data_IF_460425475570
#
_entry.id   IF_460425475570
#
_cell.length_a   1.000
_cell.length_b   1.000
_cell.length_c   1.000
_cell.angle_alpha   90.00
_cell.angle_beta   90.00
_cell.angle_gamma   90.00
#
_symmetry.space_group_name_H-M   'P 1'
#
loop_
_entity.id
_entity.type
_entity.pdbx_description
1 polymer ?
#
# COMPACT_ATOMS: atom_id res chain seq x y z
N UNK A 1 44.71 -9.43 -22.29
CA UNK A 1 44.32 -8.54 -21.64
C UNK A 1 43.10 -7.82 -22.46
N UNK A 2 42.05 -7.92 -21.55
CA UNK A 2 40.82 -6.96 -21.88
C UNK A 2 40.65 -5.79 -21.84
N UNK A 3 40.21 -4.84 -23.07
CA UNK A 3 39.55 -3.55 -22.47
C UNK A 3 38.88 -3.18 -21.46
N UNK A 4 38.22 -2.03 -21.12
CA UNK A 4 37.70 -1.64 -20.15
C UNK A 4 36.05 -1.61 -20.87
N UNK A 5 35.34 -2.18 -19.93
CA UNK A 5 33.69 -1.86 -20.81
C UNK A 5 33.05 -0.58 -19.94
N UNK A 6 32.35 -0.43 -21.11
CA UNK A 6 31.07 1.06 -20.43
C UNK A 6 30.11 0.21 -19.68
N UNK A 7 29.29 0.90 -18.84
CA UNK A 7 28.50 0.13 -17.94
C UNK A 7 27.08 0.57 -18.87
N UNK A 8 26.19 -0.47 -19.20
CA UNK A 8 24.69 -0.40 -19.97
C UNK A 8 24.15 0.77 -18.91
N UNK A 9 23.02 1.45 -19.80
CA UNK A 9 22.42 2.16 -19.68
C UNK A 9 21.74 1.59 -17.72
N UNK A 10 21.50 2.61 -16.85
CA UNK A 10 21.07 2.19 -15.79
C UNK A 10 21.91 1.28 -14.69
N UNK A 11 23.34 0.90 -15.32
CA UNK A 11 24.14 -0.41 -14.85
C UNK A 11 25.49 0.66 -14.07
N UNK A 12 26.03 0.16 -13.53
CA UNK A 12 27.88 0.40 -13.24
C UNK A 12 27.78 -1.05 -13.21
N UNK A 13 29.42 -0.54 -13.51
CA UNK A 13 30.12 -1.97 -13.41
C UNK A 13 30.91 -1.94 -11.99
N UNK A 14 31.25 -3.27 -10.90
CA UNK A 14 31.77 -3.33 -9.69
C UNK A 14 33.32 -4.08 -10.63
N UNK A 15 34.73 -3.53 -9.95
CA UNK A 15 35.70 -4.18 -10.60
C UNK A 15 36.15 -4.92 -8.95
N UNK A 16 36.01 -5.98 -9.03
CA UNK A 16 36.31 -6.66 -8.05
C UNK A 16 37.72 -6.55 -7.66
N UNK A 17 37.96 -6.40 -6.04
CA UNK A 17 39.02 -5.80 -5.41
C UNK A 17 40.10 -4.70 -6.38
N UNK A 18 39.33 -4.04 -6.68
CA UNK A 18 40.64 -2.79 -7.24
C UNK A 18 39.18 -1.66 -6.95
N UNK A 19 40.35 -0.53 -6.60
CA UNK A 19 39.87 0.88 -6.61
C UNK A 19 39.14 1.61 -7.78
N UNK A 20 38.20 2.54 -7.84
CA UNK A 20 38.25 3.27 -9.22
C UNK A 20 39.59 4.11 -9.91
N UNK A 21 40.58 4.69 -9.24
CA UNK A 21 41.41 5.71 -9.40
C UNK A 21 42.63 3.91 -9.85
N UNK A 22 42.54 2.56 -9.77
CA UNK A 22 43.17 1.73 -10.16
C UNK A 22 43.47 1.38 -11.32
N UNK A 23 42.05 1.36 -11.42
CA UNK A 23 41.30 0.91 -12.68
C UNK A 23 41.31 1.71 -13.58
N UNK A 24 41.64 3.36 -13.56
CA UNK A 24 41.84 4.33 -14.59
C UNK A 24 43.31 3.88 -14.63
N UNK A 25 44.40 3.78 -13.89
CA UNK A 25 45.58 3.22 -14.41
C UNK A 25 45.70 2.69 -15.39
N UNK A 26 44.91 1.47 -15.23
CA UNK A 26 44.97 0.60 -15.67
C UNK A 26 44.72 0.37 -17.58
N UNK A 27 45.52 0.34 -17.99
CA UNK A 27 45.15 0.35 -20.01
C UNK A 27 44.70 -0.95 -20.63
N UNK A 28 44.51 -2.07 -19.78
CA UNK A 28 44.06 -3.55 -19.75
C UNK A 28 43.65 -4.23 -18.65
N UNK A 29 42.37 -4.79 -18.63
CA UNK A 29 42.22 -5.87 -17.92
C UNK A 29 43.37 -7.20 -17.54
N UNK A 30 43.60 -7.98 -16.78
CA UNK A 30 44.50 -9.02 -16.87
C UNK A 30 43.13 -10.24 -16.98
N UNK A 31 44.20 -11.29 -17.80
CA UNK A 31 43.06 -12.70 -18.00
C UNK A 31 42.77 -12.98 -16.89
N UNK A 32 41.30 -14.25 -16.76
CA UNK A 32 40.64 -14.34 -16.09
C UNK A 32 40.29 -13.05 -14.54
N UNK A 33 40.52 -12.19 -15.00
CA UNK A 33 39.42 -10.87 -14.18
C UNK A 33 38.09 -11.09 -14.40
N UNK A 34 37.36 -10.91 -13.24
CA UNK A 34 36.11 -10.77 -13.55
C UNK A 34 35.37 -9.36 -12.41
N UNK A 35 34.58 -8.94 -13.49
CA UNK A 35 33.82 -7.55 -13.36
C UNK A 35 32.39 -7.87 -13.20
N UNK A 36 31.68 -7.02 -12.57
CA UNK A 36 29.89 -7.13 -12.04
C UNK A 36 29.63 -6.19 -12.32
N UNK A 37 28.02 -6.56 -13.21
CA UNK A 37 27.52 -5.23 -13.13
C UNK A 37 26.36 -4.95 -12.36
N UNK A 38 26.17 -4.09 -11.38
CA UNK A 38 25.40 -3.24 -10.99
C UNK A 38 24.25 -2.58 -11.33
N UNK A 39 22.97 -3.09 -10.81
CA UNK A 39 21.95 -2.10 -11.33
C UNK A 39 21.16 -0.90 -10.45
N UNK A 40 21.10 0.38 -11.01
CA UNK A 40 20.67 1.51 -9.93
C UNK A 40 19.23 0.70 -9.42
N UNK A 41 18.92 1.44 -8.48
CA UNK A 41 17.65 0.97 -7.25
C UNK A 41 16.22 0.76 -8.16
N UNK A 42 16.09 -0.28 -7.76
CA UNK A 42 14.08 -0.92 -8.16
C UNK A 42 15.04 -1.62 -9.56
N UNK A 43 15.63 -1.97 -10.18
CA UNK A 43 15.94 -2.51 -11.48
C UNK A 43 16.89 -3.52 -11.36
N UNK A 44 16.59 -4.85 -11.98
CA UNK A 44 17.42 -6.37 -12.01
C UNK A 44 17.74 -6.09 -13.31
N UNK A 45 18.94 -6.92 -13.02
CA UNK A 45 20.29 -7.43 -14.32
C UNK A 45 19.36 -8.78 -15.15
N UNK A 46 19.51 -8.36 -16.45
CA UNK A 46 19.08 -9.27 -17.29
C UNK A 46 19.86 -9.25 -18.33
N UNK A 47 20.49 -10.75 -18.43
CA UNK A 47 21.76 -11.51 -18.94
C UNK A 47 22.66 -11.87 -17.68
N UNK A 48 24.06 -11.83 -18.74
CA UNK A 48 25.19 -12.12 -17.98
C UNK A 48 25.20 -11.22 -16.69
N UNK A 49 25.31 -11.33 -15.61
CA UNK A 49 25.85 -10.93 -14.58
C UNK A 49 27.42 -9.94 -13.67
N UNK A 50 28.27 -11.19 -14.37
CA UNK A 50 29.60 -11.41 -14.42
C UNK A 50 30.26 -11.34 -15.79
N UNK A 51 31.03 -10.63 -16.04
CA UNK A 51 31.72 -11.50 -16.93
C UNK A 51 33.52 -11.54 -16.91
N UNK A 52 34.11 -12.33 -17.28
CA UNK A 52 35.48 -12.98 -17.37
C UNK A 52 36.38 -12.57 -18.34
N UNK A 53 37.35 -11.98 -17.90
CA UNK A 53 38.34 -11.62 -19.17
C UNK A 53 38.90 -13.09 -19.92
N UNK A 54 38.65 -13.33 -21.07
CA UNK A 54 39.16 -14.20 -21.77
C UNK A 54 40.95 -14.64 -22.34
N UNK A 55 41.35 -15.35 -22.71
CA UNK A 55 42.75 -15.25 -22.73
C UNK A 55 42.90 -14.76 -24.27
N UNK A 56 42.51 -14.66 -25.10
CA UNK A 56 41.87 -14.09 -26.85
C UNK A 56 41.70 -12.52 -26.33
N UNK A 57 41.70 -11.60 -25.49
CA UNK A 57 41.34 -10.69 -25.12
C UNK A 57 40.02 -10.57 -25.00
N UNK A 58 39.18 -10.95 -25.28
CA UNK A 58 37.85 -10.14 -25.18
C UNK A 58 36.74 -11.07 -23.92
N UNK A 59 35.83 -10.64 -23.46
CA UNK A 59 35.18 -10.72 -22.42
C UNK A 59 34.17 -11.95 -22.73
N UNK A 60 34.04 -12.79 -21.59
CA UNK A 60 32.78 -13.74 -21.89
C UNK A 60 31.44 -13.25 -21.97
N UNK A 61 30.82 -13.69 -22.65
CA UNK A 61 29.52 -14.20 -22.98
C UNK A 61 28.91 -12.77 -23.99
N UNK A 62 29.71 -12.30 -24.52
CA UNK A 62 29.78 -10.73 -25.78
C UNK A 62 28.42 -10.90 -26.40
N UNK A 63 28.05 -12.39 -26.54
CA UNK A 63 26.82 -12.36 -27.96
C UNK A 63 25.26 -12.04 -26.50
N UNK A 64 25.55 -11.89 -25.63
CA UNK A 64 24.39 -11.46 -24.82
C UNK A 64 24.67 -10.89 -24.25
N UNK A 65 23.51 -9.21 -24.42
CA UNK A 65 23.71 -8.08 -23.71
C UNK A 65 23.14 -8.14 -22.23
N UNK A 66 23.62 -7.44 -21.29
CA UNK A 66 23.39 -7.35 -20.28
C UNK A 66 22.21 -5.90 -20.19
N UNK A 67 21.12 -6.23 -19.63
CA UNK A 67 19.98 -4.87 -19.41
C UNK A 67 19.70 -4.97 -17.74
N UNK A 68 19.79 -3.31 -17.38
CA UNK A 68 18.90 -3.15 -16.13
C UNK A 68 17.59 -3.04 -16.47
N UNK A 69 16.78 -3.61 -16.55
CA UNK A 69 15.10 -3.55 -16.50
C UNK A 69 14.40 -2.99 -15.21
N UNK A 70 13.60 -2.23 -15.14
CA UNK A 70 12.51 -1.65 -14.03
C UNK A 70 11.67 -3.10 -14.09
N UNK A 71 11.45 -3.42 -12.39
CA UNK A 71 10.47 -4.70 -11.87
C UNK A 71 8.98 -3.81 -12.20
N UNK A 72 8.20 -4.74 -12.51
CA UNK A 72 6.85 -4.86 -12.48
C UNK A 72 6.39 -5.30 -11.56
N UNK A 73 5.56 -4.60 -10.84
CA UNK A 73 4.64 -5.57 -9.32
C UNK A 73 4.27 -6.57 -9.91
N UNK A 74 4.51 -7.69 -8.74
CA UNK A 74 4.78 -9.41 -8.93
C UNK A 74 3.36 -9.46 -9.16
N UNK A 75 3.01 -10.69 -10.03
CA UNK A 75 1.60 -10.86 -10.26
C UNK A 75 1.21 -11.83 -8.89
N UNK A 76 -0.22 -11.84 -8.35
CA UNK A 76 -0.21 -12.68 -7.71
C UNK A 76 -0.27 -14.20 -8.82
N UNK A 77 0.20 -15.60 -7.57
CA UNK A 77 0.14 -16.80 -8.49
C UNK A 77 -0.89 -17.29 -8.66
N UNK A 78 -1.60 -16.98 -8.02
CA UNK A 78 -3.01 -17.72 -8.67
C UNK A 78 -4.08 -16.36 -9.18
N UNK A 79 -4.38 -16.98 -10.84
CA UNK A 79 -5.45 -16.24 -11.65
C UNK A 79 -6.57 -17.12 -11.00
N UNK A 80 -7.54 -16.98 -10.84
CA UNK A 80 -8.44 -17.71 -10.46
C UNK A 80 -9.45 -18.01 -11.31
N UNK A 81 -9.53 -19.31 -12.06
CA UNK A 81 -10.71 -19.85 -12.96
C UNK A 81 -9.93 -19.21 -14.30
N UNK A 82 -8.75 -19.53 -14.38
CA UNK A 82 -8.34 -18.93 -15.74
C UNK A 82 -6.30 -19.56 -15.45
N UNK A 83 -5.71 -18.99 -16.35
CA UNK A 83 -4.59 -18.84 -16.83
C UNK A 83 -3.92 -17.74 -17.14
N UNK A 84 -2.91 -17.64 -16.61
CA UNK A 84 -2.38 -16.24 -17.06
C UNK A 84 -0.56 -16.61 -17.96
N UNK A 85 -0.32 -16.53 -18.92
CA UNK A 85 0.93 -17.07 -19.23
C UNK A 85 1.55 -15.82 -19.97
N UNK A 86 3.01 -16.14 -19.58
CA UNK A 86 4.01 -15.03 -20.14
C UNK A 86 4.84 -15.31 -21.54
N UNK A 87 3.80 -14.18 -22.61
CA UNK A 87 4.36 -15.07 -23.96
C UNK A 87 5.74 -14.31 -24.36
N UNK A 88 6.10 -13.37 -23.46
CA UNK A 88 7.12 -12.57 -23.85
C UNK A 88 7.73 -12.03 -22.34
N UNK A 89 8.68 -12.21 -21.94
CA UNK A 89 10.09 -11.64 -20.92
C UNK A 89 10.28 -13.05 -20.09
N UNK A 90 10.32 -12.72 -18.70
CA UNK A 90 10.45 -13.50 -17.80
C UNK A 90 9.80 -13.86 -16.24
N UNK A 91 9.71 -14.77 -15.87
CA UNK A 91 8.80 -14.97 -14.36
C UNK A 91 9.22 -13.93 -13.61
N UNK A 92 10.60 -13.32 -12.98
CA UNK A 92 10.33 -12.10 -12.41
C UNK A 92 9.97 -10.80 -14.03
N UNK A 93 8.49 -10.50 -13.91
CA UNK A 93 8.47 -9.88 -14.74
C UNK A 93 8.88 -8.53 -14.58
N UNK A 94 9.64 -7.95 -15.58
CA UNK A 94 10.77 -6.67 -16.21
C UNK A 94 10.04 -6.13 -17.15
N UNK A 95 10.32 -4.74 -17.08
CA UNK A 95 10.11 -3.62 -18.62
C UNK A 95 9.87 -4.84 -20.18
N UNK A 96 8.88 -4.69 -20.63
CA UNK A 96 8.55 -5.86 -21.83
C UNK A 96 8.07 -6.51 -21.60
N UNK A 97 7.80 -7.17 -20.47
CA UNK A 97 7.06 -8.22 -20.38
C UNK A 97 5.83 -8.28 -20.93
N UNK A 98 5.07 -9.32 -21.52
CA UNK A 98 3.94 -8.98 -22.04
C UNK A 98 2.96 -10.29 -21.79
N UNK A 99 1.87 -10.03 -21.34
CA UNK A 99 1.62 -11.55 -20.27
C UNK A 99 -0.20 -11.82 -20.53
N UNK A 100 -0.88 -12.70 -21.41
CA UNK A 100 -1.65 -13.17 -21.64
C UNK A 100 -2.81 -13.83 -20.78
N UNK A 101 -4.05 -13.42 -20.54
CA UNK A 101 -4.84 -14.18 -19.50
C UNK A 101 -6.16 -15.00 -20.35
N UNK A 102 -6.43 -16.37 -20.23
CA UNK A 102 -7.53 -16.80 -20.55
C UNK A 102 -8.44 -17.09 -19.31
N UNK A 103 -9.73 -17.56 -19.75
CA UNK A 103 -10.44 -18.22 -18.74
C UNK A 103 -10.67 -19.97 -19.07
N UNK A 104 -10.82 -20.56 -17.76
CA UNK A 104 -11.20 -21.95 -17.82
C UNK A 104 -12.50 -21.75 -18.50
N UNK A 105 -13.13 -23.13 -19.10
CA UNK A 105 -14.21 -23.44 -19.52
C UNK A 105 -15.20 -23.25 -18.67
N UNK A 106 -16.37 -22.59 -19.05
CA UNK A 106 -17.47 -22.18 -18.50
C UNK A 106 -17.02 -20.49 -17.82
N UNK A 107 -16.23 -20.00 -17.88
CA UNK A 107 -15.71 -18.55 -17.27
C UNK A 107 -15.57 -17.45 -18.65
N UNK A 108 -15.85 -16.30 -18.80
CA UNK A 108 -15.29 -15.44 -19.58
C UNK A 108 -14.67 -14.37 -18.77
N UNK A 109 -13.70 -13.84 -19.85
CA UNK A 109 -12.62 -12.83 -19.24
C UNK A 109 -13.71 -11.34 -18.98
N UNK A 110 -12.96 -10.57 -17.98
CA UNK A 110 -13.43 -9.32 -18.19
C UNK A 110 -12.46 -8.56 -17.47
N UNK A 111 -11.89 -7.02 -18.11
CA UNK A 111 -10.85 -6.97 -18.24
C UNK A 111 -10.06 -6.77 -19.59
N UNK A 112 -9.17 -6.30 -19.57
CA UNK A 112 -8.06 -6.52 -20.89
C UNK A 112 -7.40 -7.77 -21.20
N UNK A 113 -7.43 -8.45 -22.14
CA UNK A 113 -6.53 -9.52 -22.52
C UNK A 113 -5.62 -10.00 -22.23
N UNK A 114 -4.49 -8.91 -22.30
CA UNK A 114 -3.45 -8.73 -21.86
C UNK A 114 -2.81 -7.36 -20.94
N UNK A 115 -1.25 -7.84 -20.67
CA UNK A 115 -0.52 -6.32 -20.01
C UNK A 115 0.50 -6.36 -20.29
N UNK A 116 0.83 -5.62 -20.52
CA UNK A 116 2.72 -5.38 -20.61
C UNK A 116 3.10 -4.34 -19.80
N UNK A 117 4.11 -4.78 -18.84
CA UNK A 117 5.54 -3.98 -18.16
C UNK A 117 5.61 -2.64 -19.04
N UNK A 118 5.18 -1.37 -18.74
CA UNK A 118 6.01 -0.18 -19.18
C UNK A 118 7.78 -0.14 -18.53
N UNK A 119 7.85 0.80 -19.38
CA UNK A 119 9.41 1.61 -19.27
C UNK A 119 9.36 2.37 -17.59
N UNK A 120 8.23 2.34 -16.92
CA UNK A 120 8.28 3.21 -15.88
C UNK A 120 8.26 1.90 -14.87
N UNK A 121 8.07 0.86 -15.19
CA UNK A 121 8.17 -0.52 -14.38
C UNK A 121 6.60 -0.71 -13.43
N UNK A 122 5.53 -0.08 -14.47
CA UNK A 122 4.22 -0.32 -14.17
C UNK A 122 3.40 -0.87 -15.29
N UNK A 123 2.67 -1.89 -14.97
CA UNK A 123 1.48 -2.14 -15.35
C UNK A 123 0.45 -1.41 -16.31
N UNK A 124 0.19 -1.80 -17.82
CA UNK A 124 -0.36 -0.70 -18.51
C UNK A 124 -1.90 -0.76 -18.35
N UNK A 125 -2.50 -1.99 -18.05
CA UNK A 125 -3.82 -2.21 -17.42
C UNK A 125 -3.98 -2.84 -16.05
N UNK A 126 -4.82 -3.02 -15.83
CA UNK A 126 -5.54 -4.05 -14.33
C UNK A 126 -5.44 -5.29 -14.92
N UNK A 127 -5.52 -6.29 -13.70
CA UNK A 127 -5.37 -7.66 -14.07
C UNK A 127 -7.05 -7.87 -14.20
N UNK A 128 -6.98 -8.82 -15.37
CA UNK A 128 -8.49 -9.37 -15.61
C UNK A 128 -9.03 -10.07 -14.47
N UNK A 129 -10.11 -10.48 -14.75
CA UNK A 129 -11.07 -11.95 -13.76
C UNK A 129 -11.75 -12.49 -14.69
N UNK A 130 -11.64 -13.39 -14.37
CA UNK A 130 -13.27 -14.76 -14.78
C UNK A 130 -14.29 -14.50 -14.43
N UNK A 131 -15.38 -15.14 -15.15
CA UNK A 131 -16.46 -14.29 -14.87
C UNK A 131 -17.15 -15.70 -15.15
N UNK A 132 -18.27 -16.40 -14.43
CA UNK A 132 -18.84 -17.58 -14.89
C UNK A 132 -20.19 -17.34 -16.29
N UNK A 133 -20.08 -17.63 -17.34
CA UNK A 133 -20.55 -17.94 -18.28
C UNK A 133 -22.07 -17.79 -18.12
N UNK A 134 -22.89 -18.44 -17.06
CA UNK A 134 -23.71 -18.77 -16.33
C UNK A 134 -23.97 -18.90 -15.11
N UNK A 135 -24.49 -17.50 -14.49
CA UNK A 135 -25.25 -17.69 -13.68
C UNK A 135 -26.14 -18.30 -13.48
N UNK A 136 -26.55 -19.65 -12.79
CA UNK A 136 -28.05 -20.01 -12.85
C UNK A 136 -29.08 -18.96 -12.96
N UNK A 137 -29.89 -19.76 -13.44
CA UNK A 137 -31.42 -18.83 -13.46
C UNK A 137 -32.04 -18.70 -11.96
N UNK A 138 -31.96 -16.95 -11.57
CA UNK A 138 -32.01 -17.30 -9.93
C UNK A 138 -30.56 -17.23 -9.06
N UNK A 139 -29.09 -17.08 -10.06
CA UNK A 139 -28.19 -16.69 -8.98
C UNK A 139 -27.71 -14.88 -9.07
N UNK A 140 -27.94 -14.44 -7.62
CA UNK A 140 -27.68 -13.81 -7.26
C UNK A 140 -26.04 -12.54 -7.78
N UNK A 141 -26.36 -11.13 -8.13
CA UNK A 141 -24.31 -10.99 -8.85
C UNK A 141 -23.92 -10.27 -7.61
N UNK A 142 -22.72 -11.17 -8.10
CA UNK A 142 -21.94 -10.68 -6.47
C UNK A 142 -21.38 -9.37 -6.51
N UNK A 143 -21.56 -8.61 -5.53
CA UNK A 143 -20.81 -7.54 -5.04
C UNK A 143 -19.92 -7.56 -3.81
N UNK A 144 -18.51 -6.86 -4.42
CA UNK A 144 -17.57 -7.02 -3.44
C UNK A 144 -17.24 -5.87 -2.37
N UNK A 145 -16.77 -6.36 -1.32
CA UNK A 145 -16.47 -5.08 -0.14
C UNK A 145 -14.92 -4.80 -0.09
N UNK A 146 -14.12 -4.22 0.13
CA UNK A 146 -12.46 -4.32 0.74
C UNK A 146 -12.86 -4.04 1.53
N UNK A 147 -12.71 -5.20 3.21
CA UNK A 147 -12.61 -4.84 4.54
C UNK A 147 -10.98 -4.92 4.80
N UNK A 148 -10.61 -3.97 5.78
CA UNK A 148 -9.31 -3.73 6.17
C UNK A 148 -9.29 -3.55 7.63
N UNK A 149 -9.02 -5.10 8.09
CA UNK A 149 -9.15 -5.05 9.41
C UNK A 149 -7.61 -5.00 10.63
N UNK A 150 -7.26 -4.17 10.97
CA UNK A 150 -6.08 -4.32 11.60
C UNK A 150 -6.23 -5.33 12.96
N UNK A 151 -5.42 -6.86 12.71
CA UNK A 151 -5.48 -7.94 13.84
C UNK A 151 -4.07 -7.72 15.09
N UNK A 152 -3.74 -6.83 14.45
CA UNK A 152 -2.26 -6.87 15.50
C UNK A 152 -1.79 -5.25 15.46
N UNK A 153 -0.77 -4.46 16.16
CA UNK A 153 -0.73 -3.25 16.44
C UNK A 153 -1.31 -2.19 17.44
N UNK A 154 -1.11 -1.05 17.65
CA UNK A 154 -1.35 -0.15 18.63
C UNK A 154 -3.21 -0.40 18.99
N UNK A 155 -3.26 -1.08 18.12
CA UNK A 155 -4.98 -0.83 17.81
C UNK A 155 -5.16 -2.34 17.17
N UNK A 156 -5.69 -3.04 18.06
CA UNK A 156 -5.59 -4.49 17.49
C UNK A 156 -7.65 -4.77 17.18
N UNK A 157 -8.14 -3.71 16.72
CA UNK A 157 -9.84 -3.77 16.56
C UNK A 157 -10.54 -4.56 15.87
N UNK A 158 -9.50 -5.03 14.84
CA UNK A 158 -9.62 -5.99 13.76
C UNK A 158 -10.23 -7.78 14.48
N UNK A 159 -10.11 -8.51 15.66
CA UNK A 159 -10.12 -9.36 15.96
C UNK A 159 -11.96 -9.04 16.58
N UNK A 160 -12.20 -8.27 16.86
CA UNK A 160 -13.90 -7.96 17.13
C UNK A 160 -14.70 -7.74 16.08
N UNK A 161 -14.24 -6.44 15.16
CA UNK A 161 -15.08 -6.34 14.10
C UNK A 161 -15.09 -6.89 13.14
N UNK A 162 -13.85 -8.05 12.58
CA UNK A 162 -14.31 -8.54 11.60
C UNK A 162 -15.45 -9.67 11.85
N UNK A 163 -15.47 -10.64 13.00
CA UNK A 163 -16.57 -11.28 13.14
C UNK A 163 -18.21 -10.46 13.31
N UNK A 164 -17.68 -9.69 13.40
CA UNK A 164 -19.15 -8.49 13.64
C UNK A 164 -19.50 -7.95 12.02
N UNK A 165 -18.42 -8.03 10.83
CA UNK A 165 -19.10 -7.50 9.65
C UNK A 165 -19.12 -9.15 9.34
N UNK A 166 -19.37 -9.70 9.63
CA UNK A 166 -19.30 -11.32 8.99
C UNK A 166 -20.77 -11.19 9.02
N UNK A 167 -21.03 -11.71 10.81
CA UNK A 167 -22.33 -11.79 10.91
C UNK A 167 -23.33 -10.94 10.06
N UNK A 168 -23.19 -9.44 9.69
CA UNK A 168 -23.95 -8.68 9.76
C UNK A 168 -24.10 -8.63 8.09
N UNK A 169 -23.18 -9.27 7.12
CA UNK A 169 -22.88 -9.37 5.83
C UNK A 169 -23.90 -11.02 5.55
N UNK A 170 -24.24 -11.99 6.31
CA UNK A 170 -24.50 -13.16 6.33
C UNK A 170 -25.81 -12.41 6.80
N UNK A 171 -26.46 -12.15 7.91
CA UNK A 171 -27.34 -11.23 7.95
C UNK A 171 -28.32 -10.59 6.73
N UNK A 172 -27.34 -9.74 6.19
CA UNK A 172 -27.84 -9.30 5.10
C UNK A 172 -28.38 -9.64 3.90
N UNK A 173 -27.49 -10.73 3.51
CA UNK A 173 -27.62 -11.44 2.08
C UNK A 173 -28.67 -12.62 2.22
N UNK A 174 -29.62 -12.87 3.42
CA UNK A 174 -30.23 -13.44 3.76
C UNK A 174 -31.63 -12.87 3.95
N UNK A 175 -31.98 -11.93 4.11
CA UNK A 175 -32.85 -11.36 3.55
C UNK A 175 -33.29 -10.73 2.55
N UNK A 176 -34.29 -11.24 1.54
CA UNK A 176 -34.83 -11.36 0.51
C UNK A 176 -35.63 -9.90 -0.22
N UNK A 177 -36.08 -9.38 1.01
CA UNK A 177 -36.28 -7.63 0.73
C UNK A 177 -35.04 -6.62 0.25
N UNK A 178 -34.22 -7.10 0.73
CA UNK A 178 -33.02 -5.91 0.81
C UNK A 178 -32.34 -5.80 -0.61
N UNK A 179 -31.82 -7.18 -0.81
CA UNK A 179 -30.86 -7.67 -2.04
C UNK A 179 -31.17 -8.61 -2.79
N UNK A 180 -32.27 -8.78 -3.62
CA UNK A 180 -32.71 -9.82 -4.47
C UNK A 180 -32.27 -9.91 -5.91
N UNK A 181 -31.72 -9.51 -6.13
CA UNK A 181 -30.19 -9.50 -7.17
C UNK A 181 -29.32 -9.45 -7.29
N UNK A 182 -28.47 -9.31 -5.74
CA UNK A 182 -27.23 -8.97 -5.72
C UNK A 182 -27.19 -9.86 -4.47
N UNK A 183 -25.67 -10.27 -4.52
CA UNK A 183 -25.09 -10.82 -2.91
C UNK A 183 -23.90 -9.83 -2.48
N UNK A 184 -23.84 -9.32 -1.03
CA UNK A 184 -23.02 -8.64 -1.05
C UNK A 184 -21.57 -9.73 -0.65
N UNK A 185 -20.44 -9.31 -0.75
CA UNK A 185 -19.12 -10.08 -0.42
C UNK A 185 -18.27 -9.85 -0.32
N UNK A 186 -17.17 -9.95 1.33
CA UNK A 186 -16.42 -9.17 1.93
C UNK A 186 -15.06 -9.82 1.77
N UNK A 187 -13.80 -8.91 1.03
CA UNK A 187 -12.77 -9.62 0.71
C UNK A 187 -11.56 -9.00 2.33
N UNK A 188 -11.49 -9.62 2.90
CA UNK A 188 -10.86 -9.33 4.46
C UNK A 188 -9.38 -9.34 4.10
N UNK A 189 -8.65 -8.10 4.55
CA UNK A 189 -6.87 -8.15 4.82
C UNK A 189 -6.88 -7.89 6.39
N UNK A 190 -5.48 -7.86 6.64
CA UNK A 190 -4.55 -7.31 7.86
C UNK A 190 -4.01 -6.02 7.42
N UNK A 191 -4.47 -4.69 8.20
CA UNK A 191 -3.91 -4.04 8.03
C UNK A 191 -2.79 -3.50 8.75
N UNK A 192 -2.53 -4.44 10.07
CA UNK A 192 -1.60 -4.63 11.44
C UNK A 192 -1.51 -2.95 11.95
N UNK A 193 -2.30 -1.84 11.17
CA UNK A 193 -2.42 -0.98 11.69
C UNK A 193 -0.80 0.35 11.01
N UNK A 194 -0.86 -0.32 10.21
CA UNK A 194 0.84 0.23 9.52
C UNK A 194 0.45 0.87 8.22
N UNK A 195 0.82 1.92 8.05
CA UNK A 195 0.52 3.05 6.05
C UNK A 195 1.06 2.12 5.70
N UNK A 196 2.85 1.88 5.69
CA UNK A 196 3.18 1.38 4.76
C UNK A 196 2.63 -0.27 3.84
N UNK A 197 2.33 -1.33 5.05
CA UNK A 197 1.18 -2.40 4.82
C UNK A 197 -0.10 -2.09 4.21
N UNK A 198 -0.36 -0.91 4.34
CA UNK A 198 -1.86 -1.00 3.92
C UNK A 198 -2.15 -0.66 2.81
N UNK A 199 -0.85 0.41 2.02
CA UNK A 199 -0.99 0.55 0.95
C UNK A 199 -0.36 -0.39 -0.45
N UNK A 200 0.53 -1.47 0.32
CA UNK A 200 0.33 -2.38 -0.58
C UNK A 200 -1.32 -2.90 -1.13
N UNK A 201 -1.84 -2.86 0.66
CA UNK A 201 -3.29 -3.74 0.46
C UNK A 201 -4.05 -3.32 -0.71
N UNK A 202 -3.72 -2.01 -0.53
CA UNK A 202 -4.95 -1.02 -1.13
C UNK A 202 -4.42 -0.98 -2.75
N UNK A 203 -3.46 -0.99 -2.97
CA UNK A 203 -3.12 -1.43 -4.12
C UNK A 203 -3.40 -2.75 -4.81
N UNK A 204 -3.91 -3.84 -4.02
CA UNK A 204 -3.74 -5.37 -4.22
C UNK A 204 -5.43 -5.40 -4.34
N UNK A 205 -6.01 -4.48 -3.39
CA UNK A 205 -7.70 -4.20 -3.48
C UNK A 205 -7.80 -3.40 -5.17
N UNK A 206 -7.34 -2.59 -5.65
CA UNK A 206 -8.09 -1.69 -6.47
C UNK A 206 -7.21 -2.53 -8.11
N UNK A 207 -5.82 -2.86 -8.32
CA UNK A 207 -5.78 -3.21 -9.36
C UNK A 207 -6.25 -5.16 -9.48
N UNK A 208 -6.08 -5.91 -8.07
CA UNK A 208 -7.07 -7.20 -8.24
C UNK A 208 -8.04 -7.23 -8.84
N UNK A 209 -8.58 -8.08 -9.15
CA UNK A 209 -10.03 -8.09 -9.46
C UNK A 209 -10.13 -9.54 -7.79
N UNK A 210 -11.72 -9.33 -7.79
CA UNK A 210 -12.51 -8.65 -8.37
C UNK A 210 -12.94 -6.50 -8.00
N UNK A 211 -13.90 -6.51 -8.53
CA UNK A 211 -13.53 -4.59 -8.10
C UNK A 211 -14.65 -4.72 -7.27
N UNK A 212 -14.08 -3.78 -6.43
CA UNK A 212 -14.52 -3.31 -4.63
C UNK A 212 -15.75 -2.01 -5.41
N UNK A 213 -16.23 -1.89 -4.46
CA UNK A 213 -17.89 -0.79 -4.66
C UNK A 213 -17.58 0.35 -3.40
N UNK A 214 -16.59 -0.68 -2.13
CA UNK A 214 -16.36 0.23 -1.38
C UNK A 214 -15.43 -0.67 -0.53
N UNK A 215 -14.70 0.99 -0.09
CA UNK A 215 -13.34 0.25 0.91
C UNK A 215 -13.59 0.70 2.41
N UNK A 216 -13.46 0.15 3.69
CA UNK A 216 -13.98 0.09 4.74
C UNK A 216 -12.52 -0.43 5.71
N UNK A 217 -11.37 0.57 5.78
CA UNK A 217 -10.64 0.75 6.65
C UNK A 217 -11.29 1.30 8.18
N UNK A 218 -10.58 0.24 9.16
CA UNK A 218 -10.24 0.40 10.45
C UNK A 218 -9.55 1.30 11.19
N UNK A 219 -8.12 1.52 11.55
CA UNK A 219 -7.59 2.07 12.43
C UNK A 219 -7.51 4.06 11.08
N UNK A 220 -7.50 4.98 12.04
CA UNK A 220 -7.06 6.61 11.74
C UNK A 220 -6.11 6.21 10.45
N UNK A 221 -5.10 6.19 10.75
CA UNK A 221 -4.13 6.12 10.02
C UNK A 221 -3.95 5.94 8.19
N UNK A 222 -4.39 4.17 8.22
CA UNK A 222 -4.94 3.78 7.10
C UNK A 222 -6.20 4.46 6.71
N UNK A 223 -6.84 4.79 7.33
CA UNK A 223 -8.35 5.40 6.96
C UNK A 223 -8.20 6.72 6.54
N UNK A 224 -7.46 7.22 6.94
CA UNK A 224 -6.84 8.72 6.19
C UNK A 224 -5.91 8.44 4.71
N UNK A 225 -4.66 7.66 4.64
CA UNK A 225 -4.47 6.92 3.32
C UNK A 225 -5.25 6.51 2.47
N UNK A 226 -6.34 5.77 2.75
CA UNK A 226 -7.37 4.99 1.57
C UNK A 226 -7.92 6.37 1.91
N UNK A 227 -9.24 7.15 2.41
CA UNK A 227 -9.77 8.34 1.89
C UNK A 227 -8.82 9.12 1.18
N UNK A 228 -7.79 9.78 0.93
CA UNK A 228 -6.60 10.37 0.13
C UNK A 228 -6.54 9.66 -0.90
N UNK A 229 -6.48 8.51 -1.16
CA UNK A 229 -6.13 7.79 -2.47
C UNK A 229 -7.93 7.21 -2.86
N UNK A 230 -8.79 7.02 -2.49
CA UNK A 230 -9.66 6.57 -3.06
C UNK A 230 -10.48 7.47 -3.81
N UNK A 231 -10.72 9.03 -3.99
CA UNK A 231 -10.61 10.09 -4.64
C UNK A 231 -10.47 9.78 -6.34
N UNK A 232 -8.81 9.18 -6.50
CA UNK A 232 -8.33 8.89 -7.97
C UNK A 232 -9.09 7.74 -8.82
N UNK A 233 -9.90 6.58 -7.53
CA UNK A 233 -10.74 5.89 -8.34
C UNK A 233 -12.31 5.53 -8.26
N UNK A 234 -12.41 7.01 -7.52
CA UNK A 234 -13.88 7.06 -7.67
C UNK A 234 -14.73 6.53 -6.84
N UNK A 235 -13.88 5.69 -5.40
CA UNK A 235 -14.41 5.36 -4.80
C UNK A 235 -15.25 5.80 -3.16
N UNK A 236 -16.35 4.98 -3.05
CA UNK A 236 -16.37 5.44 -1.34
C UNK A 236 -15.48 4.53 -0.49
N UNK A 237 -15.29 5.37 0.69
CA UNK A 237 -14.80 4.65 2.09
C UNK A 237 -15.18 5.31 3.34
N UNK A 238 -15.92 3.94 3.89
CA UNK A 238 -16.87 3.98 5.29
C UNK A 238 -15.84 3.35 5.66
N UNK A 239 -15.51 4.19 7.11
CA UNK A 239 -14.36 3.63 8.04
C UNK A 239 -15.26 3.34 9.27
N UNK A 240 -15.08 2.13 10.07
CA UNK A 240 -15.81 1.76 10.97
C UNK A 240 -15.01 2.20 12.58
N UNK A 241 -13.78 2.47 12.20
CA UNK A 241 -12.77 2.75 13.26
C UNK A 241 -11.93 4.09 13.65
N UNK A 242 -12.17 5.05 12.72
CA UNK A 242 -11.30 6.08 12.67
C UNK A 242 -11.77 7.49 13.06
N UNK A 243 -11.31 7.94 14.51
CA UNK A 243 -11.80 8.95 15.12
C UNK A 243 -10.72 10.24 14.94
N UNK A 244 -10.17 10.22 13.59
CA UNK A 244 -9.19 11.43 13.59
C UNK A 244 -10.36 12.43 13.28
N UNK A 245 -10.04 13.58 13.38
CA UNK A 245 -10.85 15.07 13.50
C UNK A 245 -10.68 15.33 12.05
N UNK A 246 -9.17 15.32 11.76
CA UNK A 246 -9.03 15.78 10.34
C UNK A 246 -9.96 15.20 8.92
N UNK A 247 -10.47 14.01 9.23
CA UNK A 247 -10.99 13.19 8.62
C UNK A 247 -12.42 14.24 8.01
N UNK A 248 -12.92 14.81 9.02
CA UNK A 248 -14.08 15.68 9.01
C UNK A 248 -13.78 16.65 7.55
N UNK A 249 -12.44 17.28 6.98
CA UNK A 249 -12.50 17.66 5.90
C UNK A 249 -12.78 17.17 4.62
N UNK A 250 -14.07 18.09 4.20
CA UNK A 250 -14.84 17.00 3.17
C UNK A 250 -13.92 17.63 1.68
N UNK A 251 -13.22 18.58 1.69
CA UNK A 251 -11.84 19.14 0.78
C UNK A 251 -11.48 18.54 0.39
N UNK A 252 -10.52 17.91 1.58
CA UNK A 252 -9.50 16.64 1.85
C UNK A 252 -9.92 15.32 1.02
N UNK A 253 -11.22 15.33 1.79
CA UNK A 253 -11.38 13.88 1.70
C UNK A 253 -13.22 13.65 1.64
N UNK A 254 -14.08 13.73 0.28
CA UNK A 254 -15.13 14.48 -0.77
C UNK A 254 -15.69 13.25 -0.25
N UNK A 255 -15.21 11.70 -0.48
CA UNK A 255 -16.00 9.99 -0.28
C UNK A 255 -15.98 9.35 0.67
N UNK A 256 -15.21 10.25 2.15
CA UNK A 256 -15.39 9.75 3.54
C UNK A 256 -16.37 9.77 4.26
N UNK A 257 -17.13 8.25 4.40
CA UNK A 257 -17.91 8.45 6.04
C UNK A 257 -17.11 7.10 6.63
N UNK A 258 -17.91 7.67 7.76
CA UNK A 258 -18.05 6.78 9.17
C UNK A 258 -18.46 6.39 10.28
N UNK A 259 -18.59 5.58 10.44
CA UNK A 259 -19.83 5.57 11.79
C UNK A 259 -19.31 5.31 13.07
N UNK A 260 -17.58 5.82 13.54
CA UNK A 260 -17.34 5.88 14.44
C UNK A 260 -17.22 7.24 14.64
N UNK A 261 -17.44 7.61 16.40
CA UNK A 261 -17.57 9.31 16.33
C UNK A 261 -15.76 9.80 16.72
N UNK A 262 -15.95 11.68 16.12
CA UNK A 262 -14.87 11.92 16.11
C UNK A 262 -14.14 11.98 17.51
N UNK A 263 -12.60 12.20 17.91
CA UNK A 263 -12.16 12.31 18.96
C UNK A 263 -12.48 13.51 19.58
N UNK A 264 -13.03 14.97 19.17
CA UNK A 264 -13.05 16.15 19.49
C UNK A 264 -14.68 15.70 20.20
N UNK A 265 -15.43 14.74 20.35
CA UNK A 265 -16.43 14.95 21.47
C UNK A 265 -16.29 14.78 22.61
N UNK A 266 -14.68 14.22 22.99
CA UNK A 266 -14.46 14.20 24.47
C UNK A 266 -13.87 15.84 25.10
N UNK A 267 -13.70 16.76 24.40
CA UNK A 267 -13.38 18.00 24.31
C UNK A 267 -14.45 18.58 25.36
N UNK A 268 -15.97 18.63 24.95
CA UNK A 268 -16.89 19.26 25.71
C UNK A 268 -17.25 18.44 27.09
N UNK A 269 -16.90 17.40 27.31
CA UNK A 269 -16.80 16.79 28.28
C UNK A 269 -15.70 16.74 29.34
N UNK A 270 -14.21 17.17 28.93
CA UNK A 270 -13.33 17.38 29.41
C UNK A 270 -13.50 19.17 29.96
N UNK A 271 -14.00 19.82 29.40
CA UNK A 271 -14.03 21.52 29.88
C UNK A 271 -15.14 21.63 30.45
N UNK A 272 -15.86 21.03 30.35
CA UNK A 272 -17.60 20.80 31.58
C UNK A 272 -16.71 20.37 32.90
N UNK A 273 -16.16 19.23 33.24
CA UNK A 273 -14.90 18.68 34.38
C UNK A 273 -14.18 18.95 34.57
N UNK A 274 -13.37 20.76 33.95
CA UNK A 274 -12.76 21.48 34.02
C UNK A 274 -13.88 22.57 35.13
N UNK A 275 -14.63 23.09 34.86
CA UNK A 275 -15.61 24.02 35.12
C UNK A 275 -16.18 23.42 36.55
N UNK A 276 -16.53 22.27 36.42
CA UNK A 276 -17.38 21.59 37.68
C UNK A 276 -16.18 21.71 39.14
N UNK A 277 -14.64 21.45 38.60
CA UNK A 277 -13.68 21.06 39.52
C UNK A 277 -12.93 22.57 39.72
N UNK A 278 -13.26 23.44 39.56
CA UNK A 278 -13.10 25.03 38.82
C UNK A 278 -11.30 25.28 38.90
N UNK A 279 -11.45 24.02 37.92
CA UNK A 279 -9.79 24.46 37.25
C UNK A 279 -9.74 25.14 35.91
N UNK A 280 -8.98 26.01 35.82
CA UNK A 280 -8.38 27.43 35.48
C UNK A 280 -7.33 26.82 34.89
N UNK A 281 -6.23 26.19 35.13
CA UNK A 281 -5.15 26.01 34.28
C UNK A 281 -4.67 24.53 34.38
N UNK A 282 -4.64 24.44 33.01
CA UNK A 282 -4.03 22.43 32.74
C UNK A 282 -2.86 22.46 31.77
N UNK A 283 -2.21 21.51 31.80
CA UNK A 283 -1.07 21.12 31.21
C UNK A 283 -1.35 19.56 30.37
N UNK A 284 -1.02 19.92 28.95
CA UNK A 284 -1.08 18.89 28.13
C UNK A 284 0.00 18.37 27.26
N UNK A 285 0.09 17.07 27.20
CA UNK A 285 1.08 15.63 26.69
C UNK A 285 0.37 15.30 25.54
N UNK A 286 0.63 15.00 24.07
CA UNK A 286 0.65 14.26 23.39
C UNK A 286 1.81 13.21 22.71
N UNK A 287 0.86 11.83 21.94
CA UNK A 287 2.18 11.74 20.99
C UNK A 287 1.52 12.24 19.53
N UNK A 288 2.82 12.78 19.18
CA UNK A 288 3.18 13.57 17.53
C UNK A 288 2.36 12.40 16.94
N UNK A 289 0.89 12.36 16.65
CA UNK A 289 0.10 11.65 15.66
C UNK A 289 -1.00 12.82 15.04
N UNK A 290 -1.33 12.99 14.02
CA UNK A 290 -2.22 13.66 13.14
C UNK A 290 -3.82 13.66 13.84
N UNK A 291 -4.34 12.32 14.51
CA UNK A 291 -5.84 12.44 15.59
C UNK A 291 -5.00 13.43 16.51
N UNK A 292 -4.04 12.99 17.49
CA UNK A 292 -3.81 13.56 19.10
C UNK A 292 -3.68 14.92 17.96
N UNK A 293 -2.60 15.56 17.71
CA UNK A 293 -2.62 17.40 17.15
C UNK A 293 -3.82 17.64 16.97
N UNK A 294 -4.75 17.04 15.94
CA UNK A 294 -6.36 18.09 15.50
C UNK A 294 -7.28 17.87 16.93
N UNK A 295 -7.09 16.31 17.81
CA UNK A 295 -7.81 17.29 18.88
C UNK A 295 -7.58 18.21 19.63
N UNK A 296 -6.46 18.09 20.28
CA UNK A 296 -5.73 19.18 21.16
C UNK A 296 -6.22 20.32 20.62
N UNK A 297 -5.88 20.81 19.39
CA UNK A 297 -6.54 22.22 18.40
C UNK A 297 -7.55 22.35 18.90
N UNK A 298 -8.74 21.23 18.76
CA UNK A 298 -9.89 21.80 19.00
C UNK A 298 -10.64 21.76 20.48
N UNK A 299 -9.21 21.14 20.98
CA UNK A 299 -9.35 21.33 22.83
C UNK A 299 -8.53 22.82 23.14
N UNK A 300 -7.81 23.49 22.49
CA UNK A 300 -7.40 24.71 22.87
C UNK A 300 -8.47 25.87 22.55
N UNK A 301 -9.13 25.66 21.26
CA UNK A 301 -10.53 26.38 21.16
C UNK A 301 -10.79 26.50 22.13
N UNK A 302 -11.56 25.30 22.40
CA UNK A 302 -12.50 24.75 23.70
C UNK A 302 -12.38 25.58 25.04
N UNK A 303 -11.13 24.87 25.26
CA UNK A 303 -10.96 25.60 26.82
C UNK A 303 -10.79 27.26 26.54
N UNK A 304 -10.32 28.16 25.63
CA UNK A 304 -9.75 28.93 25.49
C UNK A 304 -11.31 30.17 25.00
N UNK A 305 -12.26 29.69 25.17
CA UNK A 305 -13.71 29.84 25.33
C UNK A 305 -14.59 29.53 26.27
N UNK A 306 -13.73 28.90 27.05
CA UNK A 306 -14.19 28.07 28.32
C UNK A 306 -13.54 29.29 29.19
N UNK A 307 -12.74 30.34 29.33
CA UNK A 307 -12.13 31.37 30.10
C UNK A 307 -10.85 29.92 30.93
N UNK A 308 -10.46 28.78 30.56
CA UNK A 308 -9.23 28.17 30.96
C UNK A 308 -7.82 28.00 29.77
N UNK A 309 -6.49 28.28 30.72
CA UNK A 309 -5.60 28.28 30.26
C UNK A 309 -4.76 27.01 30.40
N UNK A 310 -4.08 26.68 29.14
CA UNK A 310 -2.83 26.00 28.93
C UNK A 310 -1.45 26.57 29.09
N UNK A 311 -1.22 26.46 30.15
CA UNK A 311 -0.04 26.90 30.63
C UNK A 311 1.32 26.23 30.18
N UNK A 312 1.27 24.20 29.38
CA UNK A 312 1.80 23.76 29.04
C UNK A 312 1.54 22.89 28.23
N UNK A 313 2.76 22.94 27.24
CA UNK A 313 2.49 21.76 26.04
C UNK A 313 3.29 20.83 26.03
N UNK A 314 3.65 19.69 25.49
CA UNK A 314 4.58 18.79 25.08
C UNK A 314 3.96 17.71 24.53
N UNK A 315 4.98 17.52 23.63
CA UNK A 315 4.98 16.18 22.51
C UNK A 315 5.73 15.37 22.48
N UNK A 316 5.92 14.06 22.47
CA UNK A 316 6.50 13.05 21.96
C UNK A 316 6.40 12.30 20.56
N UNK A 317 7.38 11.58 19.97
CA UNK A 317 7.58 10.62 19.04
C UNK A 317 7.51 9.73 19.27
N UNK A 318 8.41 8.74 19.88
CA UNK A 318 8.67 7.69 20.16
C UNK A 318 9.15 7.63 22.11
N UNK A 319 9.88 8.43 22.55
CA UNK A 319 9.71 8.46 24.01
C UNK A 319 9.69 9.69 24.31
N UNK A 320 8.77 9.56 25.41
CA UNK A 320 7.91 10.68 26.32
C UNK A 320 8.66 11.00 27.67
N UNK A 321 10.24 10.34 27.69
CA UNK A 321 10.92 10.89 29.26
C UNK A 321 11.30 12.45 29.39
N UNK A 322 11.59 13.20 28.35
CA UNK A 322 11.80 14.67 28.43
C UNK A 322 10.27 15.32 28.35
N UNK A 323 9.70 14.71 27.67
CA UNK A 323 8.37 15.24 27.98
C UNK A 323 7.99 15.02 29.25
N UNK A 324 7.84 13.95 29.67
CA UNK A 324 7.18 14.22 31.28
C UNK A 324 8.26 14.75 32.21
N UNK A 325 9.75 14.98 32.08
CA UNK A 325 10.47 15.46 33.29
C UNK A 325 10.70 17.07 32.81
N UNK A 326 9.66 17.63 31.62
CA UNK A 326 9.35 19.24 31.83
C UNK A 326 8.03 19.63 31.91
N UNK A 327 7.20 18.44 32.86
CA UNK A 327 6.13 18.27 32.99
C UNK A 327 6.00 18.31 34.91
N UNK A 328 7.03 17.75 35.47
CA UNK A 328 7.27 17.99 37.12
C UNK A 328 8.01 19.09 37.46
#
# INVERSE_FOLDING_TARGET
GCSKMDPPPYAGIRYMGLSYRQVQLMRLMPIRYEIEYVCKAGREIQGPHVRKCLPNGTWSDMGTETKCLRLCPEMPPDFSNGRAEIVEGSARATEGTHIEYSCDEGYRLVGPPALYCTKAGVWDGSIPHCVENRAPAGAKQALYIGGLFPMSGSWPGGQACKPAAMMALDDVNDKPDLMSDYELKLIETDSMVWPGHATKILYDLLYYGPIKIVLMPGCSSVSTLVAEAARMWNLIVLSYGSSSPALSNRQRFPTFFRTHPSATLHNPTRVHLFKTWGWTRIATIQQTAEVFTSTLADLEESVKEAGIEINVRQSFLSDPSVAVKNLK
#
